data_IF_605512643414
#
_entry.id   IF_605512643414
#
_cell.length_a   1.000
_cell.length_b   1.000
_cell.length_c   1.000
_cell.angle_alpha   90.00
_cell.angle_beta   90.00
_cell.angle_gamma   90.00
#
_symmetry.space_group_name_H-M   'P 1'
#
loop_
_entity.id
_entity.type
_entity.pdbx_description
1 polymer ?
#
# COMPACT_ATOMS: atom_id res chain seq x y z
N UNK A 1 17.86 -86.60 0.56
CA UNK A 1 17.52 -86.34 -1.21
C UNK A 1 15.81 -85.34 -0.22
N UNK A 2 15.50 -84.48 -0.94
CA UNK A 2 16.13 -83.42 -1.29
C UNK A 2 15.37 -81.70 -1.14
N UNK A 3 15.91 -80.81 -1.05
CA UNK A 3 15.38 -79.44 -0.24
C UNK A 3 15.01 -78.93 -1.94
N UNK A 4 13.95 -78.40 -1.60
CA UNK A 4 13.06 -77.34 -2.25
C UNK A 4 13.00 -75.93 -2.04
N UNK A 5 13.68 -75.21 -2.30
CA UNK A 5 13.78 -74.19 -1.74
C UNK A 5 13.07 -73.14 -2.88
N UNK A 6 11.32 -73.35 -2.88
CA UNK A 6 11.35 -72.30 -4.36
C UNK A 6 11.61 -70.93 -3.89
N UNK A 7 12.82 -70.10 -4.31
CA UNK A 7 12.83 -69.22 -4.44
C UNK A 7 12.25 -67.78 -5.56
N UNK A 8 10.89 -67.00 -5.33
CA UNK A 8 10.30 -66.01 -5.66
C UNK A 8 11.68 -65.10 -6.34
N UNK A 9 12.09 -65.53 -7.30
CA UNK A 9 12.93 -64.03 -7.58
C UNK A 9 12.05 -63.06 -8.23
N UNK A 10 11.59 -62.12 -7.46
CA UNK A 10 10.52 -60.84 -7.76
C UNK A 10 11.66 -60.31 -8.71
N UNK A 11 11.24 -60.22 -9.93
CA UNK A 11 11.79 -59.20 -11.22
C UNK A 11 11.91 -57.94 -10.79
N UNK A 12 12.27 -56.77 -10.99
CA UNK A 12 12.53 -55.16 -10.49
C UNK A 12 11.33 -54.81 -11.76
N UNK A 13 10.41 -54.51 -11.22
CA UNK A 13 9.46 -53.89 -11.99
C UNK A 13 10.20 -52.52 -13.13
N UNK A 14 10.39 -52.82 -14.35
CA UNK A 14 10.51 -51.65 -15.14
C UNK A 14 9.62 -50.53 -15.60
N UNK A 15 9.96 -49.65 -15.13
CA UNK A 15 8.68 -48.23 -15.64
C UNK A 15 9.37 -48.49 -17.65
N UNK A 16 8.09 -48.41 -18.29
CA UNK A 16 8.55 -48.81 -19.63
C UNK A 16 8.14 -47.77 -20.29
N UNK A 17 7.90 -46.42 -19.85
CA UNK A 17 7.33 -45.41 -20.53
C UNK A 17 6.93 -44.22 -20.11
N UNK A 18 7.50 -43.36 -19.98
CA UNK A 18 7.67 -42.14 -19.23
C UNK A 18 7.80 -40.70 -20.61
N UNK A 19 6.40 -40.26 -20.22
CA UNK A 19 5.85 -39.04 -21.34
C UNK A 19 6.04 -37.86 -20.31
N UNK A 20 7.26 -36.44 -21.03
CA UNK A 20 7.38 -35.53 -20.20
C UNK A 20 6.72 -34.38 -21.55
N UNK A 21 6.31 -33.23 -20.43
CA UNK A 21 5.78 -32.52 -21.55
C UNK A 21 6.53 -31.04 -20.99
N UNK A 22 7.58 -31.32 -20.16
CA UNK A 22 8.87 -30.23 -19.49
C UNK A 22 10.03 -30.17 -20.91
N UNK A 23 10.67 -28.55 -21.05
CA UNK A 23 11.35 -28.37 -22.06
C UNK A 23 12.58 -28.63 -21.41
N UNK A 24 12.53 -28.82 -20.49
CA UNK A 24 13.98 -29.35 -19.86
C UNK A 24 14.78 -30.81 -19.44
N UNK A 25 13.25 -31.28 -19.98
CA UNK A 25 13.77 -33.42 -19.79
C UNK A 25 13.95 -34.05 -20.76
N UNK A 26 14.86 -34.28 -21.17
CA UNK A 26 14.85 -35.76 -22.10
C UNK A 26 14.20 -37.02 -21.69
N UNK A 27 14.02 -37.83 -22.36
CA UNK A 27 13.42 -39.47 -21.30
C UNK A 27 14.25 -39.98 -20.40
N UNK A 28 13.73 -39.86 -19.25
CA UNK A 28 14.79 -39.98 -17.83
C UNK A 28 14.70 -41.75 -18.04
N UNK A 29 15.81 -42.67 -17.77
CA UNK A 29 15.83 -43.41 -17.39
C UNK A 29 15.85 -44.20 -16.18
N UNK A 30 15.69 -42.93 -15.16
CA UNK A 30 15.38 -42.95 -13.43
C UNK A 30 14.37 -41.70 -13.02
N UNK A 31 13.43 -42.20 -12.48
CA UNK A 31 12.55 -41.05 -12.02
C UNK A 31 12.62 -39.86 -11.48
N UNK A 32 14.03 -40.09 -10.42
CA UNK A 32 14.84 -38.79 -10.08
C UNK A 32 15.42 -37.84 -10.99
N UNK A 33 15.53 -38.03 -12.17
CA UNK A 33 16.65 -37.31 -13.32
C UNK A 33 15.24 -36.67 -13.44
N UNK A 34 14.10 -36.31 -13.51
CA UNK A 34 12.97 -35.58 -13.64
C UNK A 34 12.88 -34.43 -12.47
N UNK A 35 13.30 -34.58 -11.15
CA UNK A 35 13.44 -33.63 -9.91
C UNK A 35 13.96 -32.55 -10.45
N UNK A 36 15.07 -32.60 -10.88
CA UNK A 36 16.38 -31.00 -11.22
C UNK A 36 15.60 -30.29 -12.35
N UNK A 37 14.98 -31.29 -13.65
CA UNK A 37 14.49 -30.55 -14.62
C UNK A 37 12.84 -29.58 -13.81
N UNK A 38 12.41 -30.64 -13.30
CA UNK A 38 11.08 -29.30 -12.60
C UNK A 38 11.67 -28.32 -11.48
N UNK A 39 12.52 -28.54 -10.99
CA UNK A 39 12.63 -27.79 -10.00
C UNK A 39 13.52 -26.08 -11.15
N UNK A 40 14.10 -26.84 -11.71
CA UNK A 40 14.92 -25.53 -13.12
C UNK A 40 13.33 -24.75 -13.94
N UNK A 41 12.05 -25.49 -13.84
CA UNK A 41 11.64 -25.45 -14.53
C UNK A 41 10.78 -23.99 -13.91
N UNK A 42 10.25 -24.96 -12.84
CA UNK A 42 9.21 -23.83 -11.87
C UNK A 42 10.11 -22.50 -11.41
N UNK A 43 11.62 -22.95 -11.09
CA UNK A 43 11.98 -21.46 -11.14
C UNK A 43 11.97 -20.62 -12.04
N UNK A 44 12.17 -20.64 -13.26
CA UNK A 44 11.74 -19.73 -14.45
C UNK A 44 10.64 -19.17 -15.04
N UNK A 45 10.05 -19.97 -14.73
CA UNK A 45 8.09 -19.32 -14.39
C UNK A 45 8.07 -18.31 -13.50
N UNK A 46 8.36 -18.83 -12.62
CA UNK A 46 8.43 -17.59 -11.18
C UNK A 46 9.60 -16.47 -11.28
N UNK A 47 10.56 -16.70 -11.91
CA UNK A 47 11.45 -15.52 -12.12
C UNK A 47 10.72 -14.92 -13.33
N UNK A 48 10.40 -15.46 -14.49
CA UNK A 48 9.53 -14.08 -15.53
C UNK A 48 8.25 -13.72 -14.89
N UNK A 49 7.70 -14.35 -13.80
CA UNK A 49 6.47 -13.96 -13.22
C UNK A 49 6.86 -12.84 -11.88
N UNK A 50 7.54 -12.98 -11.20
CA UNK A 50 8.31 -11.56 -10.45
C UNK A 50 9.33 -10.39 -11.44
N UNK A 51 10.08 -10.82 -12.60
CA UNK A 51 9.81 -9.75 -13.55
C UNK A 51 8.92 -8.89 -13.88
N UNK A 52 7.87 -9.53 -14.36
CA UNK A 52 6.97 -8.77 -14.98
C UNK A 52 6.37 -8.53 -14.36
N UNK A 53 6.12 -8.91 -12.55
CA UNK A 53 5.24 -7.48 -11.46
C UNK A 53 6.48 -6.84 -11.50
N UNK A 54 7.92 -6.54 -11.36
CA UNK A 54 8.73 -5.53 -11.13
C UNK A 54 8.11 -4.59 -12.04
N UNK A 55 7.98 -4.81 -13.74
CA UNK A 55 8.56 -4.02 -14.31
C UNK A 55 6.73 -3.42 -14.34
N UNK A 56 5.63 -3.96 -14.19
CA UNK A 56 4.31 -3.31 -13.60
C UNK A 56 4.91 -2.32 -12.71
N UNK A 57 5.21 -2.27 -11.50
CA UNK A 57 5.36 -1.37 -10.52
C UNK A 57 6.08 -0.47 -11.00
N UNK A 58 7.09 -0.49 -11.80
CA UNK A 58 7.89 0.65 -12.32
C UNK A 58 7.26 1.20 -13.45
N UNK A 59 6.28 0.76 -13.96
CA UNK A 59 5.38 1.59 -15.12
C UNK A 59 4.62 2.39 -13.74
N UNK A 60 4.06 1.86 -12.80
CA UNK A 60 3.32 2.51 -11.94
C UNK A 60 3.83 3.57 -11.44
N UNK A 61 5.11 3.45 -11.10
CA UNK A 61 5.95 4.16 -9.95
C UNK A 61 5.90 5.76 -11.09
N UNK A 62 6.66 5.75 -12.39
CA UNK A 62 6.49 6.80 -13.65
C UNK A 62 5.11 7.01 -13.92
N UNK A 63 3.95 6.37 -13.99
CA UNK A 63 2.54 7.23 -13.82
C UNK A 63 2.14 7.92 -12.55
N UNK A 64 2.61 7.26 -11.40
CA UNK A 64 2.42 8.64 -10.31
C UNK A 64 3.19 9.85 -10.49
N UNK A 65 3.95 9.30 -10.42
CA UNK A 65 5.30 10.64 -10.67
C UNK A 65 4.74 11.94 -11.65
N UNK A 66 4.45 10.91 -12.63
CA UNK A 66 3.30 11.76 -13.78
C UNK A 66 2.16 13.05 -13.21
N UNK A 67 1.24 11.83 -12.64
CA UNK A 67 0.25 12.61 -11.94
C UNK A 67 0.29 12.87 -11.04
N UNK A 68 1.24 13.28 -10.24
CA UNK A 68 1.43 14.46 -9.29
C UNK A 68 0.61 14.57 -8.02
N UNK A 69 -0.44 13.42 -8.07
CA UNK A 69 -1.20 13.17 -6.92
C UNK A 69 -3.03 13.69 -7.23
N UNK A 70 -2.84 14.00 -8.63
CA UNK A 70 -4.08 14.18 -8.95
C UNK A 70 -5.02 13.27 -9.17
N UNK A 71 -4.35 11.61 -9.26
CA UNK A 71 -5.10 10.68 -9.95
C UNK A 71 -5.39 9.84 -8.49
N UNK A 72 -6.87 9.69 -7.74
CA UNK A 72 -6.88 8.79 -6.39
C UNK A 72 -7.26 7.51 -7.04
N UNK A 73 -7.33 7.31 -8.20
CA UNK A 73 -7.78 5.80 -8.66
C UNK A 73 -6.21 5.10 -8.40
N UNK A 74 -5.42 5.74 -8.79
CA UNK A 74 -3.80 4.79 -8.74
C UNK A 74 -3.89 4.21 -7.44
N UNK A 75 -3.99 5.06 -6.21
CA UNK A 75 -3.92 4.30 -5.19
C UNK A 75 -4.61 3.23 -4.82
N UNK A 76 -5.86 2.79 -5.43
CA UNK A 76 -6.86 1.82 -5.24
C UNK A 76 -5.73 0.86 -6.18
N UNK A 77 -5.31 0.93 -7.60
CA UNK A 77 -5.36 -0.20 -8.30
C UNK A 77 -3.37 -0.34 -7.50
N UNK A 78 -2.73 0.39 -6.74
CA UNK A 78 -2.20 -0.11 -5.99
C UNK A 78 -2.27 -0.60 -4.88
N UNK A 79 -3.35 -0.46 -4.19
CA UNK A 79 -3.79 -1.63 -3.55
C UNK A 79 -4.41 -3.15 -3.85
N UNK A 80 -4.89 -3.20 -5.04
CA UNK A 80 -5.45 -3.91 -5.66
C UNK A 80 -4.17 -4.67 -5.92
N UNK A 81 -2.77 -4.08 -6.62
CA UNK A 81 -1.60 -5.34 -6.76
C UNK A 81 -1.25 -5.46 -5.21
N UNK A 82 -1.19 -5.13 -4.07
CA UNK A 82 -1.06 -5.41 -3.02
C UNK A 82 -1.91 -7.10 -2.49
N UNK A 83 -3.39 -7.27 -3.20
CA UNK A 83 -3.83 -8.40 -3.06
C UNK A 83 -3.27 -9.55 -4.47
N UNK A 84 -2.94 -8.92 -5.23
CA UNK A 84 -2.43 -9.81 -6.08
C UNK A 84 -0.83 -10.58 -5.51
N UNK A 85 -0.07 -9.49 -4.73
CA UNK A 85 1.07 -10.24 -4.20
C UNK A 85 0.63 -11.29 -2.99
N UNK A 86 -0.58 -10.94 -2.73
CA UNK A 86 -0.90 -12.04 -1.42
C UNK A 86 -1.22 -13.42 -2.24
N UNK A 87 -1.95 -13.09 -2.89
CA UNK A 87 -2.54 -14.73 -4.34
C UNK A 87 -1.21 -15.17 -4.51
N UNK A 88 0.02 -14.52 -4.82
CA UNK A 88 0.73 -15.14 -5.62
C UNK A 88 1.64 -15.55 -4.45
N UNK A 89 1.94 -15.20 -3.23
CA UNK A 89 2.25 -15.73 -2.12
C UNK A 89 2.06 -17.26 -1.71
N UNK A 90 0.53 -17.00 -1.23
CA UNK A 90 -0.21 -18.52 -1.01
C UNK A 90 -0.10 -19.51 -2.24
N UNK A 91 0.57 -19.05 -3.98
CA UNK A 91 0.27 -20.01 -4.59
C UNK A 91 2.06 -20.47 -4.54
N UNK A 92 2.61 -19.84 -4.51
CA UNK A 92 4.18 -20.29 -3.85
C UNK A 92 4.43 -21.21 -2.83
N UNK A 93 3.78 -20.82 -1.73
CA UNK A 93 3.97 -21.34 -0.50
C UNK A 93 3.06 -22.41 -0.79
N UNK A 94 2.35 -22.71 -1.70
CA UNK A 94 1.31 -24.02 -1.64
C UNK A 94 2.33 -25.17 -2.58
N UNK A 95 2.95 -24.28 -3.93
CA UNK A 95 3.94 -25.41 -4.85
C UNK A 95 5.07 -25.88 -3.53
N UNK A 96 5.71 -24.79 -3.24
CA UNK A 96 6.69 -25.27 -2.11
C UNK A 96 6.48 -26.24 -1.33
N UNK A 97 5.25 -26.76 -0.66
CA UNK A 97 4.81 -27.55 0.10
C UNK A 97 4.22 -28.62 -0.72
N UNK A 98 3.62 -28.69 -1.60
CA UNK A 98 3.26 -29.80 -2.83
C UNK A 98 4.44 -30.46 -2.98
N UNK A 99 5.45 -29.72 -3.31
CA UNK A 99 7.30 -30.17 -3.64
C UNK A 99 8.31 -31.09 -2.67
N UNK A 100 7.90 -30.42 -1.10
CA UNK A 100 8.75 -30.72 0.11
C UNK A 100 7.50 -32.29 0.34
N UNK A 101 6.14 -32.14 0.07
CA UNK A 101 4.84 -33.02 0.34
C UNK A 101 5.58 -34.60 -0.40
N UNK A 102 5.55 -33.91 -1.81
CA UNK A 102 6.24 -34.94 -2.96
C UNK A 102 7.75 -35.64 -2.82
N UNK A 103 8.60 -34.68 -2.50
CA UNK A 103 10.05 -35.55 -1.74
C UNK A 103 10.20 -36.34 -0.74
N UNK A 104 9.05 -35.57 0.55
CA UNK A 104 8.74 -36.61 1.59
C UNK A 104 8.09 -38.25 1.40
N UNK A 105 7.16 -38.06 0.30
CA UNK A 105 6.54 -39.11 0.08
C UNK A 105 7.40 -40.18 -0.87
N UNK A 106 8.49 -39.52 -1.93
CA UNK A 106 9.03 -40.41 -2.24
C UNK A 106 10.45 -41.05 -1.23
N UNK A 107 10.81 -40.60 -0.34
CA UNK A 107 11.64 -41.06 0.42
C UNK A 107 11.00 -41.69 1.54
N UNK A 108 9.67 -42.05 1.59
CA UNK A 108 8.76 -43.10 2.34
C UNK A 108 9.37 -44.38 1.67
N UNK A 109 9.07 -45.29 2.27
CA UNK A 109 8.71 -46.79 2.04
C UNK A 109 8.34 -47.28 0.82
N UNK A 110 6.80 -46.31 0.88
CA UNK A 110 5.87 -46.53 -0.41
C UNK A 110 6.69 -46.51 -1.57
N UNK A 111 7.55 -46.10 -1.91
CA UNK A 111 8.29 -46.05 -3.46
C UNK A 111 9.87 -46.85 -3.05
N UNK A 112 9.97 -48.27 -2.42
CA UNK A 112 11.00 -48.39 -2.40
C UNK A 112 11.41 -49.16 -3.60
N UNK A 113 10.11 -50.05 -4.20
CA UNK A 113 10.89 -50.67 -5.75
C UNK A 113 11.47 -49.64 -6.36
N UNK A 114 11.30 -48.15 -6.33
CA UNK A 114 12.15 -46.94 -7.07
C UNK A 114 13.56 -46.77 -6.39
N UNK A 115 13.82 -47.63 -5.44
CA UNK A 115 15.02 -47.04 -5.00
C UNK A 115 16.27 -48.17 -5.55
N UNK A 116 16.24 -48.18 -6.28
CA UNK A 116 17.46 -49.04 -7.01
C UNK A 116 19.17 -48.81 -6.65
N UNK A 117 19.61 -47.86 -6.41
CA UNK A 117 20.94 -47.14 -6.42
C UNK A 117 21.19 -46.24 -5.19
N UNK A 118 22.29 -46.12 -4.72
CA UNK A 118 22.88 -45.13 -3.95
C UNK A 118 23.00 -43.45 -4.29
N UNK A 119 22.68 -43.52 -5.73
CA UNK A 119 22.49 -42.50 -6.16
C UNK A 119 21.41 -41.23 -6.21
N UNK A 120 19.69 -42.60 -6.29
CA UNK A 120 18.83 -41.94 -5.92
C UNK A 120 18.72 -40.91 -4.40
N UNK A 121 19.92 -41.43 -3.33
CA UNK A 121 19.85 -40.49 -2.36
C UNK A 121 20.65 -38.79 -2.31
N UNK A 122 22.18 -39.19 -3.07
CA UNK A 122 22.36 -38.06 -3.67
C UNK A 122 21.18 -36.68 -4.31
N UNK A 123 20.76 -37.83 -5.99
CA UNK A 123 20.05 -36.77 -6.53
C UNK A 123 18.78 -36.14 -5.80
N UNK A 124 18.06 -36.52 -4.62
CA UNK A 124 17.09 -35.93 -3.60
C UNK A 124 17.49 -35.21 -2.71
N UNK A 125 18.63 -35.27 -2.05
CA UNK A 125 19.32 -34.49 -1.73
C UNK A 125 19.85 -32.45 -2.21
N UNK A 126 20.10 -33.20 -3.91
CA UNK A 126 20.07 -32.17 -4.58
C UNK A 126 18.49 -31.60 -4.83
N UNK A 127 17.66 -32.34 -5.34
CA UNK A 127 16.57 -31.94 -5.06
C UNK A 127 15.91 -30.51 -3.51
N UNK A 128 16.35 -31.32 -3.00
CA UNK A 128 15.73 -30.65 -1.23
C UNK A 128 16.59 -29.15 -1.78
N UNK A 129 18.19 -29.00 -1.86
CA UNK A 129 19.14 -27.76 -2.26
C UNK A 129 18.27 -27.27 -2.83
N UNK A 130 17.92 -27.63 -4.45
CA UNK A 130 17.25 -26.87 -5.05
C UNK A 130 15.92 -25.83 -5.03
N UNK A 131 14.60 -27.20 -3.87
CA UNK A 131 14.03 -26.58 -3.21
C UNK A 131 13.90 -25.33 -1.99
N UNK A 132 14.96 -25.66 -1.18
CA UNK A 132 15.47 -24.22 -0.80
C UNK A 132 16.29 -23.24 -0.93
N UNK A 133 16.60 -22.97 -2.36
CA UNK A 133 16.69 -22.03 -3.09
C UNK A 133 15.63 -21.33 -3.75
N UNK A 134 15.16 -22.38 -4.11
CA UNK A 134 13.97 -21.97 -4.89
C UNK A 134 12.96 -20.94 -3.56
N UNK A 135 12.81 -21.38 -2.76
CA UNK A 135 12.04 -20.93 -1.88
C UNK A 135 12.61 -19.56 -0.98
N UNK A 136 14.24 -19.59 -1.56
CA UNK A 136 14.99 -18.62 -0.57
C UNK A 136 14.53 -17.04 -1.19
N UNK A 137 14.92 -17.76 -2.95
CA UNK A 137 14.44 -16.88 -4.37
C UNK A 137 12.97 -16.36 -3.93
N UNK A 138 12.59 -16.56 -3.57
CA UNK A 138 10.92 -15.97 -4.23
C UNK A 138 10.45 -15.37 -2.75
N UNK A 139 10.98 -15.79 -1.52
CA UNK A 139 10.79 -14.86 -0.39
C UNK A 139 11.01 -13.25 -0.57
N UNK A 140 12.77 -13.45 -1.08
CA UNK A 140 13.30 -12.36 -1.09
C UNK A 140 12.65 -11.39 -2.27
N UNK A 141 11.79 -12.34 -2.96
CA UNK A 141 11.41 -11.51 -4.79
C UNK A 141 10.17 -10.90 -4.36
N UNK A 142 9.38 -11.42 -3.51
CA UNK A 142 7.86 -11.17 -3.04
C UNK A 142 8.44 -9.57 -1.64
N UNK A 143 9.22 -10.21 -0.97
CA UNK A 143 9.86 -8.87 0.09
C UNK A 143 9.78 -7.81 -0.75
N UNK A 144 10.47 -7.28 -1.84
CA UNK A 144 11.37 -6.63 -2.46
C UNK A 144 9.48 -6.21 -3.17
N UNK A 145 9.25 -6.46 -3.70
CA UNK A 145 7.91 -6.55 -4.30
C UNK A 145 6.96 -5.84 -3.42
N UNK A 146 6.74 -6.18 -1.85
CA UNK A 146 6.03 -5.62 -1.28
C UNK A 146 6.33 -4.26 -0.26
N UNK A 147 7.49 -4.27 -0.55
CA UNK A 147 8.60 -3.32 0.21
C UNK A 147 8.09 -1.84 -0.64
N UNK A 148 8.27 -2.24 -2.06
CA UNK A 148 8.23 -1.15 -3.65
C UNK A 148 6.51 -0.80 -3.30
N UNK A 149 5.65 -1.49 -3.36
CA UNK A 149 4.36 -1.41 -3.02
C UNK A 149 4.37 -0.02 -2.06
N UNK A 150 4.71 -0.95 -1.03
CA UNK A 150 4.36 0.07 0.34
C UNK A 150 5.24 1.59 -0.14
N UNK A 151 6.14 1.52 -0.36
CA UNK A 151 6.88 2.58 -0.55
C UNK A 151 6.22 3.53 -1.62
N UNK A 152 5.67 2.89 -2.74
CA UNK A 152 4.87 3.32 -3.96
C UNK A 152 3.71 4.40 -3.35
N UNK A 153 2.46 2.91 -2.62
CA UNK A 153 1.68 3.84 -1.63
C UNK A 153 1.63 4.76 -0.97
N UNK A 154 3.00 4.68 -0.12
CA UNK A 154 3.25 6.15 0.80
C UNK A 154 3.69 7.43 -0.19
N UNK A 155 4.11 7.60 -1.35
CA UNK A 155 4.95 8.02 -1.60
C UNK A 155 3.40 8.81 -2.30
N UNK A 156 2.60 8.22 -3.15
CA UNK A 156 1.25 8.75 -3.46
C UNK A 156 0.31 9.19 -2.59
N UNK A 157 0.20 8.31 -1.78
CA UNK A 157 -0.66 9.55 -0.29
C UNK A 157 -0.04 11.16 0.24
N UNK A 158 1.49 10.96 0.23
CA UNK A 158 2.20 12.09 0.36
C UNK A 158 1.98 13.49 -0.88
N UNK A 159 1.57 12.66 -1.92
CA UNK A 159 1.71 13.50 -3.32
C UNK A 159 0.03 13.91 -3.24
N UNK A 160 -0.39 13.04 -3.28
CA UNK A 160 -2.20 13.81 -3.34
C UNK A 160 -2.15 14.47 -2.08
N UNK A 161 -1.81 14.42 -0.69
CA UNK A 161 -1.84 15.08 0.42
C UNK A 161 -1.61 16.72 0.21
N UNK A 162 -0.50 16.88 -0.79
CA UNK A 162 0.39 17.90 -0.96
C UNK A 162 -0.36 18.51 -2.30
N UNK A 163 -0.92 18.01 -3.19
CA UNK A 163 -2.09 18.65 -4.12
C UNK A 163 -3.53 18.58 -3.27
N UNK A 164 -3.50 17.90 -2.57
CA UNK A 164 -5.32 18.37 -1.45
C UNK A 164 -5.17 19.91 -1.11
N UNK A 165 -4.12 19.90 -0.93
CA UNK A 165 -3.64 21.08 0.45
C UNK A 165 -3.26 22.55 -0.55
N UNK A 166 -2.59 22.53 -1.32
CA UNK A 166 -2.11 23.22 -2.45
C UNK A 166 -3.84 23.38 -3.16
N UNK A 167 -4.83 22.74 -3.58
CA UNK A 167 -6.16 23.02 -4.09
C UNK A 167 -6.93 23.35 -3.13
N UNK A 168 -6.89 23.42 -1.43
CA UNK A 168 -7.53 23.88 -0.50
C UNK A 168 -7.10 25.40 -0.18
N UNK A 169 -5.32 25.92 -0.40
CA UNK A 169 -4.76 26.86 -0.06
C UNK A 169 -5.56 27.52 -1.48
N UNK A 170 -5.87 27.53 -2.59
CA UNK A 170 -5.99 27.94 -3.96
C UNK A 170 -7.69 28.48 -3.96
N UNK A 171 -8.54 27.52 -3.01
CA UNK A 171 -9.62 27.87 -2.72
C UNK A 171 -10.08 28.89 -1.46
N UNK A 172 -9.01 28.44 -0.61
CA UNK A 172 -9.37 29.57 0.53
C UNK A 172 -8.70 31.07 0.01
N UNK A 173 -7.86 31.18 -0.88
CA UNK A 173 -7.68 32.70 -1.63
C UNK A 173 -8.45 32.95 -2.49
N UNK A 174 -9.43 32.00 -3.14
CA UNK A 174 -10.59 32.57 -3.92
C UNK A 174 -11.81 33.06 -3.00
N UNK A 175 -11.98 32.41 -1.95
CA UNK A 175 -12.95 33.26 -0.94
C UNK A 175 -12.51 34.03 0.16
N UNK A 176 -10.84 34.21 0.32
CA UNK A 176 -10.71 35.57 0.82
C UNK A 176 -11.37 36.71 -0.40
N UNK A 177 -10.65 37.07 -1.46
CA UNK A 177 -11.27 37.83 -2.56
C UNK A 177 -12.73 37.69 -2.78
N UNK A 178 -13.42 36.68 -2.26
CA UNK A 178 -15.15 36.79 -2.50
C UNK A 178 -15.81 37.68 -1.51
N UNK A 179 -15.12 37.10 -0.66
CA UNK A 179 -14.82 38.04 1.29
C UNK A 179 -14.78 39.15 0.99
N UNK A 180 -13.97 40.03 0.65
CA UNK A 180 -13.11 40.84 0.58
C UNK A 180 -14.45 41.82 -0.12
N UNK A 181 -15.12 41.30 -1.25
CA UNK A 181 -15.58 41.89 -1.97
C UNK A 181 -17.01 42.62 -1.33
N UNK A 182 -17.77 41.22 -1.05
CA UNK A 182 -18.79 41.36 0.27
C UNK A 182 -18.75 42.36 1.21
N UNK A 183 -17.65 42.21 1.97
CA UNK A 183 -17.26 43.23 3.05
C UNK A 183 -17.13 44.92 2.60
N UNK A 184 -16.55 45.26 1.20
CA UNK A 184 -17.15 46.39 1.26
C UNK A 184 -18.35 46.59 0.44
N UNK A 185 -19.24 46.04 -0.48
CA UNK A 185 -20.30 46.31 -1.19
C UNK A 185 -21.24 46.19 -0.19
N UNK A 186 -21.69 44.98 0.86
CA UNK A 186 -22.82 45.19 1.80
C UNK A 186 -23.42 46.79 2.58
N UNK A 187 -22.04 47.06 3.00
CA UNK A 187 -22.40 48.18 3.92
C UNK A 187 -22.92 48.88 2.68
N UNK A 188 -22.08 49.63 1.53
CA UNK A 188 -22.76 50.44 0.33
C UNK A 188 -24.01 50.14 -0.26
N UNK A 189 -24.23 48.88 -0.19
CA UNK A 189 -25.46 48.71 -0.25
C UNK A 189 -27.01 48.66 0.54
N UNK A 190 -26.46 48.59 1.78
CA UNK A 190 -27.56 48.93 2.67
C UNK A 190 -27.39 50.41 3.34
N UNK A 191 -26.55 51.13 2.68
CA UNK A 191 -26.38 52.86 2.76
C UNK A 191 -27.66 53.23 1.49
N UNK A 192 -27.04 52.89 0.19
CA UNK A 192 -28.19 52.82 -0.63
C UNK A 192 -28.89 52.32 -0.62
N UNK A 193 -29.49 51.35 0.09
CA UNK A 193 -30.88 51.00 0.27
C UNK A 193 -31.88 52.05 1.43
N UNK A 194 -30.84 52.32 2.25
CA UNK A 194 -31.57 53.02 3.36
C UNK A 194 -31.43 54.44 2.73
N UNK A 195 -31.50 55.37 2.26
CA UNK A 195 -31.43 56.49 0.98
C UNK A 195 -32.22 56.11 0.18
N UNK A 196 -32.42 55.07 -0.51
CA UNK A 196 -33.68 54.51 -1.57
C UNK A 196 -34.80 54.58 -0.82
N UNK A 197 -35.05 53.68 -0.03
CA UNK A 197 -36.14 53.98 1.06
C UNK A 197 -36.56 55.46 1.48
N UNK A 198 -37.73 55.66 0.67
CA UNK A 198 -38.32 56.99 1.22
C UNK A 198 -38.32 57.46 2.96
N UNK A 199 -37.65 57.39 3.93
CA UNK A 199 -37.51 57.28 5.54
C UNK A 199 -38.11 58.68 5.71
N UNK A 200 -38.82 59.28 6.27
CA UNK A 200 -39.57 60.10 6.51
C UNK A 200 -38.78 60.79 7.74
N UNK A 201 -37.82 60.43 8.14
CA UNK A 201 -36.65 60.66 8.68
C UNK A 201 -35.70 62.25 8.02
N UNK A 202 -36.27 62.10 6.59
CA UNK A 202 -36.29 63.29 5.43
C UNK A 202 -37.13 64.31 5.19
N UNK A 203 -38.31 64.33 5.93
CA UNK A 203 -39.59 65.25 5.50
C UNK A 203 -39.16 66.37 5.74
N UNK A 204 -37.98 66.78 6.64
CA UNK A 204 -37.83 68.10 7.11
C UNK A 204 -36.75 68.46 6.12
N UNK A 205 -36.65 68.53 5.06
CA UNK A 205 -35.73 69.45 3.83
C UNK A 205 -34.46 69.75 5.27
N UNK A 206 -33.77 68.71 4.79
CA UNK A 206 -32.04 69.39 5.53
C UNK A 206 -31.37 69.37 4.14
N UNK A 207 -30.69 70.58 4.42
CA UNK A 207 -29.89 70.96 3.30
C UNK A 207 -28.44 69.66 2.35
N UNK A 208 -28.77 69.69 1.45
CA UNK A 208 -27.96 68.48 0.59
C UNK A 208 -26.61 68.36 1.10
N UNK A 209 -26.11 69.45 2.09
CA UNK A 209 -24.80 69.19 2.50
C UNK A 209 -24.42 67.94 3.65
N UNK A 210 -26.16 67.44 4.63
CA UNK A 210 -25.70 66.66 5.54
C UNK A 210 -25.79 65.01 5.01
N UNK A 211 -25.91 64.91 3.54
CA UNK A 211 -25.87 63.31 2.88
C UNK A 211 -24.10 63.48 3.11
N UNK A 212 -23.13 64.40 2.53
CA UNK A 212 -21.78 64.13 2.31
C UNK A 212 -21.05 63.75 3.57
N UNK A 213 -21.18 64.25 4.78
CA UNK A 213 -20.49 63.76 6.43
C UNK A 213 -21.23 62.53 6.56
N UNK A 214 -22.35 62.24 6.30
CA UNK A 214 -23.21 60.87 6.69
C UNK A 214 -22.22 59.60 5.72
N UNK A 215 -22.49 60.07 4.08
CA UNK A 215 -21.22 58.58 3.32
C UNK A 215 -19.93 58.74 3.77
N UNK A 216 -19.82 60.15 4.29
CA UNK A 216 -17.79 60.12 4.66
C UNK A 216 -18.26 59.11 5.98
N UNK A 217 -18.62 59.59 6.98
CA UNK A 217 -18.98 58.98 8.66
C UNK A 217 -18.68 57.26 8.28
N UNK A 218 -20.04 56.56 7.26
CA UNK A 218 -20.26 55.51 7.04
C UNK A 218 -18.88 54.56 5.83
N UNK A 219 -18.74 55.52 5.17
CA UNK A 219 -17.19 55.10 4.58
C UNK A 219 -16.23 54.85 5.80
N UNK A 220 -16.03 55.72 6.32
CA UNK A 220 -14.60 56.02 7.32
C UNK A 220 -15.30 54.86 8.64
N UNK A 221 -15.91 54.31 8.63
CA UNK A 221 -16.79 53.05 9.47
C UNK A 221 -16.25 51.89 8.89
N UNK A 222 -16.51 52.08 7.56
CA UNK A 222 -16.14 50.42 6.81
C UNK A 222 -14.61 50.15 6.68
N UNK A 223 -13.46 51.44 6.34
CA UNK A 223 -12.70 51.78 6.66
C UNK A 223 -12.06 51.25 7.83
N UNK A 224 -12.85 51.73 8.91
CA UNK A 224 -12.28 51.27 10.39
C UNK A 224 -12.27 49.56 10.59
N UNK A 225 -13.63 49.72 9.97
CA UNK A 225 -13.86 47.54 10.39
C UNK A 225 -13.07 46.89 9.65
N UNK A 226 -12.33 47.47 8.46
CA UNK A 226 -11.92 46.78 7.50
C UNK A 226 -10.11 46.60 8.23
N UNK A 227 -10.02 48.07 8.50
CA UNK A 227 -8.60 48.05 8.93
C UNK A 227 -8.38 47.27 10.46
N UNK A 228 -9.41 47.39 11.25
CA UNK A 228 -9.20 46.17 12.48
C UNK A 228 -9.80 44.87 11.74
N UNK A 229 -9.92 44.33 10.98
CA UNK A 229 -10.19 43.01 10.48
C UNK A 229 -8.75 42.72 9.59
N UNK A 230 -8.19 43.64 9.43
CA UNK A 230 -6.89 43.76 8.54
C UNK A 230 -5.43 43.31 9.63
N UNK A 231 -5.82 44.29 10.59
CA UNK A 231 -4.40 44.53 11.88
C UNK A 231 -4.94 44.02 12.90
N UNK A 232 -6.25 43.53 13.52
CA UNK A 232 -5.99 42.26 14.09
C UNK A 232 -6.22 40.77 13.23
N UNK A 233 -4.89 40.14 13.84
CA UNK A 233 -5.19 38.65 13.10
C UNK A 233 -6.13 37.82 14.37
N UNK A 234 -7.38 38.47 14.01
CA UNK A 234 -8.43 37.26 14.48
C UNK A 234 -8.99 36.41 13.49
N UNK A 235 -8.24 36.64 11.97
CA UNK A 235 -8.22 35.19 11.30
C UNK A 235 -7.52 33.96 11.47
N UNK A 236 -6.55 34.57 12.03
CA UNK A 236 -5.29 33.38 12.88
C UNK A 236 -6.28 32.78 14.22
N UNK A 237 -6.67 33.87 14.50
CA UNK A 237 -6.75 33.24 15.83
C UNK A 237 -8.57 32.17 15.59
N UNK A 238 -9.49 32.94 14.52
CA UNK A 238 -10.32 32.27 14.42
C UNK A 238 -10.16 30.95 13.89
N UNK A 239 -9.16 30.50 12.96
CA UNK A 239 -8.26 29.53 12.14
C UNK A 239 -7.54 28.71 13.16
N UNK A 240 -7.31 29.09 14.32
CA UNK A 240 -6.56 27.87 15.34
C UNK A 240 -7.96 27.77 16.07
N UNK A 241 -8.98 28.81 16.37
CA UNK A 241 -10.26 27.71 16.72
C UNK A 241 -11.03 26.86 16.83
N UNK A 242 -11.13 27.54 15.10
CA UNK A 242 -11.74 25.97 14.19
C UNK A 242 -11.43 24.97 14.03
N UNK A 243 -9.60 25.05 13.81
CA UNK A 243 -8.60 23.93 13.93
C UNK A 243 -9.06 23.27 15.04
N UNK A 244 -8.91 23.53 16.42
CA UNK A 244 -9.34 22.60 17.05
C UNK A 244 -10.66 21.76 17.04
N UNK A 245 -11.59 22.61 16.53
CA UNK A 245 -12.97 21.95 16.67
C UNK A 245 -13.06 20.70 15.65
N UNK A 246 -12.72 21.00 14.14
CA UNK A 246 -12.46 20.21 13.44
C UNK A 246 -11.36 19.04 13.15
N UNK A 247 -10.39 19.22 14.11
CA UNK A 247 -9.52 18.10 14.88
C UNK A 247 -10.19 17.04 15.50
N UNK A 248 -11.10 17.31 16.59
CA UNK A 248 -12.00 16.95 16.56
C UNK A 248 -13.01 15.92 16.41
N UNK A 249 -13.46 16.30 15.22
CA UNK A 249 -14.24 15.32 14.31
C UNK A 249 -14.18 14.48 13.35
N UNK A 250 -12.50 15.24 12.92
CA UNK A 250 -12.02 13.71 12.35
C UNK A 250 -11.27 13.09 12.37
N UNK A 251 -11.05 12.39 13.95
CA UNK A 251 -10.23 11.32 14.80
C UNK A 251 -11.06 10.51 15.53
N UNK A 252 -12.62 10.61 15.45
CA UNK A 252 -13.68 9.54 16.38
C UNK A 252 -13.86 8.39 15.30
N UNK A 253 -13.60 8.28 13.93
CA UNK A 253 -13.80 7.29 13.01
C UNK A 253 -12.61 6.39 12.39
N UNK A 254 -11.53 6.89 12.15
CA UNK A 254 -10.39 6.15 11.90
C UNK A 254 -9.36 5.26 12.72
N UNK A 255 -9.84 5.68 14.17
CA UNK A 255 -8.96 5.03 15.07
C UNK A 255 -9.86 4.32 15.96
N UNK A 256 -10.99 3.97 15.22
CA UNK A 256 -11.78 2.56 16.07
C UNK A 256 -11.58 1.69 15.35
N UNK A 257 -10.53 0.83 14.67
CA UNK A 257 -10.25 -0.13 14.28
C UNK A 257 -9.27 -1.56 14.35
N UNK A 258 -8.20 -0.64 15.58
CA UNK A 258 -7.62 -1.39 15.57
C UNK A 258 -6.74 -1.27 17.36
N UNK A 259 -7.85 -1.65 18.22
CA UNK A 259 -6.95 -1.94 19.70
C UNK A 259 -7.52 -3.21 20.06
N UNK A 260 -7.47 -4.18 20.03
CA UNK A 260 -7.66 -5.28 20.57
C UNK A 260 -6.24 -5.25 21.15
N UNK A 261 -6.52 -5.53 22.72
CA UNK A 261 -5.65 -5.20 23.75
C UNK A 261 -4.58 -6.15 24.25
N UNK A 262 -3.80 -5.78 24.29
CA UNK A 262 -2.41 -6.69 25.06
C UNK A 262 -2.06 -5.90 26.36
N UNK A 263 -2.38 -7.00 27.41
CA UNK A 263 -1.91 -6.22 28.38
C UNK A 263 -0.29 -6.24 28.98
N UNK A 264 0.02 -5.44 30.39
CA UNK A 264 1.72 -4.57 30.34
C UNK A 264 2.25 -6.09 31.02
N UNK A 265 1.77 -7.36 31.00
CA UNK A 265 3.13 -8.36 31.61
C UNK A 265 3.71 -9.18 30.74
N UNK A 266 3.82 -8.91 29.20
CA UNK A 266 5.08 -10.03 28.44
C UNK A 266 5.86 -9.01 27.70
N UNK A 267 6.32 -8.06 28.49
CA UNK A 267 7.45 -7.14 27.90
C UNK A 267 8.82 -7.35 28.75
N UNK A 268 9.58 -8.75 29.45
CA UNK A 268 10.53 -8.77 29.84
C UNK A 268 10.90 -10.11 30.01
N UNK A 269 11.02 -10.76 29.04
CA UNK A 269 11.22 -11.99 28.43
C UNK A 269 11.74 -12.14 26.70
N UNK A 270 12.61 -11.13 26.25
CA UNK A 270 13.62 -11.42 25.61
C UNK A 270 14.96 -10.48 25.51
N UNK A 271 15.72 -10.87 26.25
CA UNK A 271 16.83 -10.71 26.09
C UNK A 271 17.53 -11.68 26.93
N UNK A 272 18.21 -12.42 26.09
CA UNK A 272 19.33 -13.37 26.72
C UNK A 272 20.79 -12.65 26.74
N UNK A 273 21.32 -11.99 28.16
CA UNK A 273 22.58 -11.86 28.21
C UNK A 273 23.25 -13.07 28.31
N UNK A 274 24.03 -13.03 27.07
CA UNK A 274 25.31 -14.13 27.39
C UNK A 274 26.87 -13.73 26.70
N UNK A 275 27.06 -12.54 27.25
CA UNK A 275 28.26 -12.11 26.90
C UNK A 275 29.89 -12.50 27.77
N UNK A 276 29.92 -13.58 27.39
CA UNK A 276 31.26 -14.96 27.91
C UNK A 276 32.46 -13.80 27.88
N UNK A 277 32.79 -14.03 29.30
CA UNK A 277 34.29 -13.58 29.76
C UNK A 277 35.38 -14.48 29.14
N UNK A 278 36.15 -14.17 29.10
CA UNK A 278 37.70 -15.03 28.80
C UNK A 278 38.74 -13.63 28.88
N UNK A 279 40.04 -13.80 29.93
CA UNK A 279 40.95 -13.96 29.21
C UNK A 279 41.70 -12.69 28.26
#
# INVERSE_FOLDING_TARGET
MIKCQDRTIEKPLKSRIFFTTSDYAQIPLRATELFTPLAQQLRQDWASTFQAAESRLSAKRTELLKANGSNPRLVQDLLGDTQLWDILERSCNRQIAELKAFQNAYESKSWAVLHEDEKVVEDLNTFDKSIRNLEREYVNGLKTLSDTSRDLIQLEFNLASIAEAQKSRSTNLSMKRLSWITFVFLPLMFIASLFGMNVDVLASNPAWWIYVPFAIGTMLLTLVVWLCFKYSDLEDKIERGFSHLTRRQLQPNLESGQRRSMSPRERTAMFPASGKKRS
#
